data_IF_020902094488
#
_entry.id   IF_020902094488
#
_cell.length_a   1.000
_cell.length_b   1.000
_cell.length_c   1.000
_cell.angle_alpha   90.00
_cell.angle_beta   90.00
_cell.angle_gamma   90.00
#
_symmetry.space_group_name_H-M   'P 1'
#
loop_
_entity.id
_entity.type
_entity.pdbx_description
1 polymer ?
#
# COMPACT_ATOMS: atom_id res chain seq x y z
N UNK A 1 10.23 2.28 3.78
CA UNK A 1 8.96 1.70 5.15
C UNK A 1 8.07 0.78 4.83
N UNK A 2 8.00 -0.21 5.70
CA UNK A 2 7.08 -1.18 5.76
C UNK A 2 5.54 -0.88 6.39
N UNK A 3 4.81 -1.70 6.13
CA UNK A 3 3.78 -1.66 6.40
C UNK A 3 3.32 -2.38 7.44
N UNK A 4 2.29 -1.50 8.84
CA UNK A 4 2.15 -2.27 10.38
C UNK A 4 0.85 -1.96 10.83
N UNK A 5 -0.08 -1.65 9.73
CA UNK A 5 -1.48 -1.80 9.34
C UNK A 5 -2.18 -1.81 7.88
N UNK A 6 -2.65 -2.50 7.35
CA UNK A 6 -2.58 -3.50 7.68
C UNK A 6 -1.46 -4.56 8.39
N UNK A 7 -1.29 -5.71 9.08
CA UNK A 7 0.27 -5.90 9.36
C UNK A 7 1.12 -6.96 8.32
N UNK A 8 2.19 -5.94 7.82
CA UNK A 8 2.64 -7.00 6.57
C UNK A 8 3.07 -8.19 6.79
N UNK A 9 3.35 -9.08 5.75
CA UNK A 9 4.34 -10.25 5.78
C UNK A 9 5.73 -10.13 6.53
N UNK A 10 6.67 -9.17 6.89
CA UNK A 10 7.81 -8.59 6.88
C UNK A 10 7.43 -7.56 8.22
N UNK A 11 8.00 -7.69 9.63
CA UNK A 11 8.39 -6.67 10.32
C UNK A 11 8.64 -7.61 11.73
N UNK A 12 8.55 -7.03 12.97
CA UNK A 12 8.91 -7.38 13.98
C UNK A 12 7.52 -8.21 14.76
N UNK A 13 6.53 -8.12 13.93
CA UNK A 13 5.30 -8.74 14.62
C UNK A 13 5.50 -10.09 13.51
N UNK A 14 6.10 -10.72 12.42
CA UNK A 14 6.37 -11.50 11.74
C UNK A 14 7.26 -12.73 12.48
N UNK A 15 7.52 -13.99 12.35
CA UNK A 15 8.06 -15.20 12.49
C UNK A 15 9.06 -15.13 12.50
N UNK A 16 9.31 -14.50 11.07
CA UNK A 16 11.15 -14.39 10.83
C UNK A 16 11.00 -12.86 10.43
N UNK A 17 11.51 -11.74 10.95
CA UNK A 17 11.82 -10.44 10.72
C UNK A 17 13.29 -10.15 10.09
N UNK A 18 12.65 -9.91 8.89
CA UNK A 18 14.09 -9.66 7.80
C UNK A 18 14.12 -8.12 7.85
N UNK A 19 15.68 -8.01 7.76
CA UNK A 19 16.00 -6.41 8.01
C UNK A 19 15.70 -6.12 6.20
N UNK A 20 15.69 -6.29 5.89
CA UNK A 20 15.75 -6.59 3.63
C UNK A 20 13.94 -6.17 3.84
N UNK A 21 13.46 -5.79 4.91
CA UNK A 21 12.00 -5.58 4.58
C UNK A 21 11.66 -3.98 4.26
N UNK A 22 12.57 -3.35 4.61
CA UNK A 22 12.27 -1.91 4.37
C UNK A 22 13.39 -1.72 2.70
N UNK A 23 13.83 -2.54 2.17
CA UNK A 23 14.10 -2.21 0.85
C UNK A 23 13.94 -2.28 -0.58
N UNK A 24 14.04 -2.06 -1.10
CA UNK A 24 13.00 -1.90 -3.03
C UNK A 24 13.12 -3.49 -3.30
N UNK A 25 12.11 -3.34 -4.30
CA UNK A 25 12.43 -4.50 -5.13
C UNK A 25 13.71 -4.66 -5.84
N UNK A 26 14.37 -5.85 -6.14
CA UNK A 26 15.29 -5.92 -6.31
C UNK A 26 16.45 -5.83 -5.83
N UNK A 27 16.51 -5.41 -4.68
CA UNK A 27 17.55 -5.06 -3.70
C UNK A 27 18.45 -6.54 -3.15
N UNK A 28 19.95 -6.99 -3.60
CA UNK A 28 20.06 -8.05 -2.90
C UNK A 28 19.04 -8.90 -3.77
N UNK A 29 18.49 -8.95 -4.76
CA UNK A 29 18.00 -10.15 -5.34
C UNK A 29 16.50 -10.27 -4.49
N UNK A 30 15.85 -9.07 -3.97
CA UNK A 30 14.81 -9.32 -3.41
C UNK A 30 13.69 -9.48 -4.61
N UNK A 31 12.86 -10.06 -4.26
CA UNK A 31 11.86 -10.57 -5.58
C UNK A 31 10.63 -9.95 -5.54
N UNK A 32 10.00 -9.39 -6.84
CA UNK A 32 8.49 -9.00 -7.01
C UNK A 32 7.60 -10.64 -6.83
N UNK A 33 6.57 -10.57 -6.89
CA UNK A 33 5.97 -9.57 -5.45
C UNK A 33 6.15 -10.10 -3.92
N UNK A 34 6.13 -8.91 -3.04
CA UNK A 34 5.95 -9.22 -1.45
C UNK A 34 7.32 -9.32 -1.09
N UNK A 35 8.46 -8.90 -1.70
CA UNK A 35 9.25 -9.40 -1.62
C UNK A 35 10.32 -11.01 -1.10
N UNK A 36 8.98 -11.30 -2.00
CA UNK A 36 9.11 -12.89 -1.12
C UNK A 36 9.08 -13.82 0.24
N UNK A 37 8.52 -13.07 0.85
CA UNK A 37 8.22 -13.37 2.29
C UNK A 37 7.31 -14.45 2.16
N UNK A 38 7.49 -15.47 3.16
CA UNK A 38 6.21 -15.98 4.28
C UNK A 38 5.10 -15.14 4.29
N UNK A 39 4.23 -16.25 4.45
CA UNK A 39 2.60 -15.37 4.98
C UNK A 39 2.99 -15.00 6.53
N UNK A 40 2.40 -13.70 6.89
CA UNK A 40 2.72 -13.08 8.02
C UNK A 40 1.35 -13.09 8.68
N UNK A 41 0.87 -12.11 9.79
CA UNK A 41 -0.29 -12.83 10.64
C UNK A 41 -1.13 -12.00 9.43
N UNK A 42 -2.61 -12.68 9.28
CA UNK A 42 -3.59 -12.53 9.15
C UNK A 42 -4.57 -11.05 9.47
N UNK A 43 -4.75 -10.73 9.18
CA UNK A 43 -6.04 -9.12 9.08
C UNK A 43 -7.07 -9.76 9.04
N UNK A 44 -7.85 -8.77 9.80
CA UNK A 44 -9.87 -9.79 9.52
C UNK A 44 -10.03 -7.74 8.78
N UNK A 45 -10.35 -8.01 7.45
CA UNK A 45 -10.79 -6.49 6.91
C UNK A 45 -12.81 -7.10 6.85
N UNK A 46 -13.24 -5.42 6.87
CA UNK A 46 -14.50 -5.60 6.87
C UNK A 46 -14.72 -5.04 5.53
N UNK A 47 -15.59 -5.38 4.32
CA UNK A 47 -16.49 -4.81 3.07
C UNK A 47 -16.83 -3.70 3.91
N UNK A 48 -16.51 -2.45 2.92
CA UNK A 48 -17.17 -0.90 3.26
C UNK A 48 -16.45 -0.09 4.53
N UNK A 49 -15.67 -0.85 5.14
CA UNK A 49 -14.84 -0.05 5.96
C UNK A 49 -13.58 0.46 5.82
N UNK A 50 -13.25 1.65 6.12
CA UNK A 50 -12.10 2.50 5.93
C UNK A 50 -10.99 2.04 6.97
N UNK A 51 -9.89 1.39 6.04
CA UNK A 51 -8.64 0.89 7.29
C UNK A 51 -7.97 2.22 6.85
N UNK A 52 -7.56 2.52 8.58
CA UNK A 52 -6.52 3.59 8.33
C UNK A 52 -4.88 2.79 8.11
N UNK A 53 -4.08 2.92 7.08
CA UNK A 53 -2.88 2.43 6.70
C UNK A 53 -1.76 3.03 7.29
N UNK A 54 -0.48 2.18 8.39
CA UNK A 54 -0.02 2.92 9.10
C UNK A 54 1.36 1.79 8.13
N UNK A 55 2.50 2.71 8.30
CA UNK A 55 4.13 2.90 8.21
C UNK A 55 4.87 2.54 9.52
N UNK A 56 5.61 1.59 9.15
CA UNK A 56 6.43 1.20 10.48
C UNK A 56 8.13 1.31 10.08
N UNK A 57 9.01 1.72 10.29
CA UNK A 57 10.40 1.83 10.76
C UNK A 57 11.13 1.24 12.07
N UNK A 58 12.24 0.71 11.51
CA UNK A 58 13.38 0.22 13.14
C UNK A 58 13.13 0.63 14.25
N UNK A 59 13.05 2.37 14.19
CA UNK A 59 12.91 3.06 15.61
C UNK A 59 11.75 3.24 15.95
N UNK A 60 10.58 2.77 15.18
CA UNK A 60 8.93 2.88 16.28
C UNK A 60 8.89 1.48 16.58
N UNK A 61 8.57 1.64 17.94
CA UNK A 61 8.39 0.48 19.12
C UNK A 61 6.68 0.28 18.88
N UNK A 62 6.25 1.11 19.22
CA UNK A 62 4.51 1.24 19.18
C UNK A 62 4.04 0.66 17.73
N UNK A 63 3.75 -0.12 16.97
CA UNK A 63 3.19 -0.35 15.78
C UNK A 63 2.01 -0.12 15.52
N UNK A 64 1.09 0.06 16.84
CA UNK A 64 -0.48 0.49 16.71
C UNK A 64 -1.05 1.68 16.95
N UNK A 65 -0.17 2.60 16.73
CA UNK A 65 -0.25 4.18 17.07
C UNK A 65 0.69 4.94 15.85
N UNK A 66 0.74 6.01 15.57
CA UNK A 66 1.68 7.02 15.13
C UNK A 66 2.30 7.36 16.24
N UNK A 67 3.66 7.53 15.90
CA UNK A 67 4.61 8.14 17.29
C UNK A 67 4.30 9.96 17.20
N UNK A 68 4.47 10.13 18.64
CA UNK A 68 3.96 11.27 19.24
C UNK A 68 4.96 12.35 18.46
N UNK A 69 4.19 13.72 18.43
CA UNK A 69 5.12 14.87 18.38
C UNK A 69 6.03 15.30 20.04
N UNK A 70 7.03 15.93 19.26
CA UNK A 70 7.98 16.27 18.75
C UNK A 70 8.29 15.02 17.40
N UNK A 71 8.19 15.17 16.37
CA UNK A 71 8.66 14.05 15.45
C UNK A 71 10.39 13.96 15.26
N UNK A 72 10.27 12.90 15.70
CA UNK A 72 12.07 12.30 16.14
C UNK A 72 12.56 11.18 15.59
N UNK A 73 11.60 10.26 15.12
CA UNK A 73 12.03 9.21 14.80
C UNK A 73 12.14 9.44 12.91
N UNK A 74 13.29 8.91 12.05
CA UNK A 74 14.18 8.95 11.01
C UNK A 74 12.98 7.89 10.09
N UNK A 75 12.46 8.46 8.98
CA UNK A 75 11.59 7.91 8.10
C UNK A 75 11.68 7.33 6.90
N UNK A 76 13.10 7.87 6.98
CA UNK A 76 13.51 7.48 5.46
C UNK A 76 13.10 6.86 4.32
N UNK A 77 11.60 7.95 4.06
CA UNK A 77 10.65 8.35 2.97
C UNK A 77 11.10 8.73 2.27
N UNK A 78 12.66 8.91 1.80
CA UNK A 78 12.87 9.65 0.27
C UNK A 78 12.21 10.92 -0.24
N UNK A 79 11.83 11.93 0.68
CA UNK A 79 11.20 12.94 -0.01
C UNK A 79 9.84 12.72 -0.11
N UNK A 80 8.89 11.80 0.40
CA UNK A 80 8.02 11.38 -0.65
C UNK A 80 7.80 10.36 -1.81
N UNK A 81 6.70 10.48 -2.33
CA UNK A 81 6.70 9.92 -3.63
C UNK A 81 5.12 9.74 -3.74
N UNK A 82 4.88 8.48 -4.61
CA UNK A 82 3.19 7.33 -4.76
C UNK A 82 3.04 6.33 -4.23
N UNK A 83 1.96 6.51 -3.49
CA UNK A 83 1.48 4.84 -2.81
C UNK A 83 0.54 4.79 -3.64
N UNK A 84 0.43 3.31 -4.02
CA UNK A 84 -0.84 2.91 -4.08
C UNK A 84 -1.16 1.44 -2.92
N UNK A 85 -2.64 1.94 -2.78
CA UNK A 85 -2.92 0.20 -2.19
C UNK A 85 -4.16 -0.40 -3.15
N UNK A 86 -3.55 -2.08 -3.01
CA UNK A 86 -4.33 -2.94 -3.72
C UNK A 86 -4.87 -3.74 -3.38
N UNK A 87 -6.01 -5.42 -4.04
CA UNK A 87 -6.33 -6.15 -3.10
C UNK A 87 -5.76 -6.76 -4.13
N UNK A 88 -5.61 -8.05 -3.87
CA UNK A 88 -5.29 -9.51 -4.64
C UNK A 88 -6.28 -10.59 -4.20
N UNK A 89 -6.98 -11.00 -4.97
CA UNK A 89 -7.64 -12.26 -4.72
C UNK A 89 -7.54 -13.43 -5.57
N UNK A 90 -6.18 -13.52 -6.17
CA UNK A 90 -5.73 -14.70 -7.05
C UNK A 90 -4.46 -15.17 -6.69
N UNK A 91 -4.20 -15.16 -5.46
CA UNK A 91 -2.96 -15.32 -5.07
C UNK A 91 -1.96 -14.54 -5.62
N UNK A 92 -1.49 -13.54 -5.26
CA UNK A 92 -0.71 -12.29 -5.96
C UNK A 92 -0.23 -12.11 -7.16
N UNK A 93 -1.06 -12.88 -8.29
CA UNK A 93 -1.03 -12.41 -9.56
C UNK A 93 -1.53 -11.39 -10.05
N UNK A 94 -2.16 -10.63 -9.52
CA UNK A 94 -3.17 -9.68 -9.93
C UNK A 94 -2.89 -8.45 -8.60
N UNK A 95 -2.74 -7.37 -9.23
CA UNK A 95 -3.21 -6.10 -7.64
C UNK A 95 -3.86 -5.13 -8.14
N UNK A 96 -5.34 -4.80 -7.79
CA UNK A 96 -6.44 -4.26 -7.93
C UNK A 96 -6.48 -3.20 -7.31
N UNK A 97 -6.32 -1.39 -7.72
CA UNK A 97 -5.82 -0.62 -6.61
C UNK A 97 -7.40 -0.28 -6.34
N UNK A 98 -7.62 -0.19 -5.12
CA UNK A 98 -8.48 0.60 -4.05
C UNK A 98 -8.52 2.27 -3.24
N UNK A 99 -6.82 2.47 -3.51
CA UNK A 99 -6.61 3.70 -2.95
C UNK A 99 -5.07 4.20 -3.36
N UNK A 100 -4.92 5.17 -3.79
CA UNK A 100 -3.93 5.75 -3.81
C UNK A 100 -3.89 7.43 -3.11
N UNK A 101 -2.49 7.49 -3.26
CA UNK A 101 -1.80 8.81 -2.56
C UNK A 101 -0.65 9.30 -3.08
N UNK A 102 -0.48 10.60 -3.27
CA UNK A 102 0.89 11.15 -4.90
C UNK A 102 1.36 12.26 -3.96
N UNK A 103 2.88 12.21 -4.29
CA UNK A 103 3.57 13.10 -3.00
C UNK A 103 3.91 13.19 -2.01
N UNK A 104 3.00 12.93 -0.81
CA UNK A 104 3.62 13.09 0.59
C UNK A 104 3.39 11.30 0.99
N UNK A 105 3.37 10.61 0.48
CA UNK A 105 3.28 9.00 0.84
C UNK A 105 4.31 8.51 0.61
N UNK A 106 5.45 7.21 1.42
CA UNK A 106 4.39 6.94 2.96
C UNK A 106 4.74 7.77 4.10
N UNK A 107 4.69 7.81 5.25
CA UNK A 107 5.24 8.53 6.20
C UNK A 107 4.67 8.07 7.78
N UNK A 108 5.25 7.48 8.74
CA UNK A 108 5.12 6.48 10.28
C UNK A 108 4.16 7.91 10.53
N UNK A 109 4.51 8.98 11.00
CA UNK A 109 3.44 10.46 11.42
C UNK A 109 2.07 10.73 11.33
N UNK A 110 1.80 10.08 10.24
CA UNK A 110 0.00 9.97 9.82
C UNK A 110 -0.31 8.86 9.39
N UNK A 111 -1.97 8.68 9.68
CA UNK A 111 -2.49 7.35 8.65
C UNK A 111 -2.75 7.60 7.43
N UNK A 112 -2.93 6.78 6.45
CA UNK A 112 -3.18 6.85 5.25
C UNK A 112 -4.98 6.46 4.87
N UNK A 113 -6.13 6.74 4.74
CA UNK A 113 -7.14 5.90 5.03
C UNK A 113 -7.20 5.38 3.88
N UNK A 114 -7.87 3.86 3.37
CA UNK A 114 -8.34 3.72 2.13
C UNK A 114 -9.37 3.02 2.69
N UNK A 115 -10.71 3.44 1.91
CA UNK A 115 -11.73 2.06 1.79
C UNK A 115 -11.69 1.07 1.05
N UNK A 116 -11.83 -0.16 2.17
CA UNK A 116 -12.50 -0.82 1.84
C UNK A 116 -13.74 -1.90 0.39
N UNK A 117 -13.51 -1.30 -0.84
CA UNK A 117 -14.55 -0.92 -1.78
C UNK A 117 -15.75 -2.36 -0.99
N UNK A 118 -17.14 -1.62 -1.59
CA UNK A 118 -18.43 -1.90 -0.71
C UNK A 118 -19.20 -3.23 -1.33
N UNK A 119 -18.47 -3.36 -2.90
CA UNK A 119 -19.46 -4.14 -3.59
C UNK A 119 -17.80 -5.19 -4.60
N UNK A 120 -17.23 -5.44 -3.43
CA UNK A 120 -15.82 -6.73 -3.96
C UNK A 120 -16.49 -8.01 -2.87
N UNK A 121 -16.58 -9.30 -3.65
CA UNK A 121 -16.37 -10.51 -3.21
C UNK A 121 -15.90 -10.70 -1.71
N UNK A 122 -16.40 -11.17 -0.68
CA UNK A 122 -15.80 -11.67 -0.22
C UNK A 122 -14.20 -12.80 -0.23
N UNK A 123 -13.45 -12.80 0.22
CA UNK A 123 -12.21 -13.60 0.37
C UNK A 123 -11.83 -13.81 1.54
N UNK A 124 -12.18 -14.99 1.77
CA UNK A 124 -11.91 -16.10 3.14
C UNK A 124 -10.14 -16.88 3.32
N UNK A 125 -9.76 -17.02 2.50
CA UNK A 125 -8.54 -17.71 2.52
C UNK A 125 -7.39 -16.65 2.39
N UNK A 126 -6.52 -16.44 3.44
CA UNK A 126 -5.49 -16.11 3.43
C UNK A 126 -4.48 -16.44 2.78
N UNK A 127 -4.28 -17.79 1.75
CA UNK A 127 -3.36 -17.70 1.05
C UNK A 127 -3.59 -17.07 -0.32
N UNK A 128 -4.90 -16.40 -0.58
CA UNK A 128 -5.19 -16.33 -1.92
C UNK A 128 -5.71 -14.73 -1.78
N UNK A 129 -6.13 -14.19 -0.78
CA UNK A 129 -6.46 -13.02 -0.24
C UNK A 129 -5.56 -11.69 0.26
N UNK A 130 -4.62 -11.28 -0.43
CA UNK A 130 -4.05 -9.94 0.01
C UNK A 130 -3.66 -8.90 0.21
N UNK A 131 -3.79 -7.78 1.03
CA UNK A 131 -3.70 -6.30 0.39
C UNK A 131 -2.16 -5.97 0.23
N UNK A 132 -1.86 -4.94 -0.36
CA UNK A 132 -0.85 -4.51 -0.73
C UNK A 132 -0.70 -2.78 -0.49
N UNK A 133 0.55 -2.23 -0.27
CA UNK A 133 1.64 -1.16 -0.76
C UNK A 133 2.12 -1.14 -1.89
N UNK A 134 2.32 -0.35 -2.51
CA UNK A 134 3.36 -0.19 -3.67
C UNK A 134 3.66 1.55 -3.11
N UNK A 135 4.98 1.49 -3.43
CA UNK A 135 5.62 3.09 -3.52
C UNK A 135 6.48 3.27 -4.53
N UNK A 136 6.61 4.43 -5.10
CA UNK A 136 7.45 4.57 -6.13
C UNK A 136 7.72 5.71 -5.66
N UNK A 137 9.25 6.16 -5.04
CA UNK A 137 10.18 6.64 -4.45
C UNK A 137 10.48 8.31 -5.28
N UNK A 138 10.32 9.24 -4.28
CA UNK A 138 10.75 10.58 -4.97
C UNK A 138 12.24 10.89 -5.21
N UNK A 139 13.05 10.91 -4.77
CA UNK A 139 14.12 11.17 -4.58
C UNK A 139 15.23 10.13 -5.27
N UNK A 140 14.61 8.58 -5.37
CA UNK A 140 15.70 7.38 -5.92
C UNK A 140 15.07 6.59 -6.60
N UNK A 141 15.19 6.21 -8.02
CA UNK A 141 14.28 5.35 -8.65
C UNK A 141 14.32 4.03 -7.87
N UNK A 142 13.20 3.98 -7.29
CA UNK A 142 13.02 2.22 -5.85
C UNK A 142 11.74 2.37 -5.95
N UNK A 143 11.21 1.12 -6.62
CA UNK A 143 9.98 0.57 -6.34
C UNK A 143 9.81 -0.50 -5.04
N UNK A 144 9.10 0.33 -3.99
CA UNK A 144 8.96 -0.46 -2.93
C UNK A 144 7.45 -1.71 -2.60
N UNK A 145 7.12 -2.61 -2.35
CA UNK A 145 5.98 -3.30 -2.56
C UNK A 145 6.29 -4.33 -1.74
N UNK A 146 5.08 -4.19 -0.52
CA UNK A 146 4.60 -4.45 0.81
C UNK A 146 3.13 -5.34 1.06
N UNK A 147 3.10 -6.69 1.49
CA UNK A 147 1.88 -7.47 0.99
C UNK A 147 1.76 -7.68 2.60
N UNK A 148 0.05 -7.96 2.95
CA UNK A 148 -0.33 -8.32 4.00
C UNK A 148 -1.42 -9.54 3.96
N UNK A 149 -1.21 -10.60 4.15
CA UNK A 149 -2.19 -11.86 4.18
C UNK A 149 -3.43 -11.14 4.56
N UNK A 150 -4.90 -11.15 4.13
CA UNK A 150 -5.83 -10.72 4.32
C UNK A 150 -7.56 -11.87 4.49
N UNK A 151 -8.27 -11.38 5.13
CA UNK A 151 -9.50 -12.12 5.24
C UNK A 151 -10.28 -11.26 4.75
N UNK A 152 -11.19 -10.66 3.84
CA UNK A 152 -12.13 -9.81 3.81
C UNK A 152 -13.51 -10.31 3.76
N UNK A 153 -14.34 -9.81 4.86
CA UNK A 153 -15.73 -10.31 5.00
C UNK A 153 -16.94 -9.20 5.13
N UNK A 154 -17.76 -9.64 4.87
CA UNK A 154 -18.95 -9.04 4.25
C UNK A 154 -19.56 -8.38 6.06
N UNK A 155 -20.09 -6.94 6.10
CA UNK A 155 -20.09 -6.56 7.64
C UNK A 155 -21.71 -7.12 7.56
N UNK A 156 -22.55 -6.41 8.70
CA UNK A 156 -24.12 -7.01 9.03
C UNK A 156 -24.64 -6.91 7.82
N UNK A 157 -24.29 -5.49 7.18
CA UNK A 157 -25.32 -4.81 5.87
C UNK A 157 -25.18 -5.18 4.68
N UNK A 158 -23.73 -6.11 4.40
CA UNK A 158 -23.33 -7.16 3.39
C UNK A 158 -24.72 -7.95 2.61
N UNK A 159 -25.29 -7.57 1.70
CA UNK A 159 -25.85 -8.73 0.72
C UNK A 159 -25.05 -8.62 -0.74
N UNK A 160 -25.27 -10.26 -0.92
CA UNK A 160 -24.43 -10.61 -2.20
C UNK A 160 -25.13 -9.64 -3.24
N UNK A 161 -24.38 -8.62 -3.83
CA UNK A 161 -24.98 -8.53 -5.42
C UNK A 161 -24.44 -9.10 -6.43
N UNK A 162 -25.51 -8.88 -7.73
CA UNK A 162 -24.79 -9.48 -8.96
C UNK A 162 -23.08 -8.72 -9.71
N UNK A 163 -23.13 -7.79 -9.18
CA UNK A 163 -22.25 -6.79 -9.84
C UNK A 163 -20.46 -6.92 -8.63
N UNK A 164 -20.60 -7.56 -8.29
CA UNK A 164 -19.35 -8.03 -7.40
C UNK A 164 -18.56 -7.82 -8.09
N UNK A 165 -17.18 -7.04 -7.68
CA UNK A 165 -16.01 -7.25 -8.64
C UNK A 165 -14.96 -6.25 -8.04
N UNK A 166 -13.63 -6.74 -7.92
CA UNK A 166 -12.74 -6.18 -7.90
C UNK A 166 -12.37 -4.72 -8.97
N UNK A 167 -12.23 -3.53 -8.19
CA UNK A 167 -11.57 -2.46 -9.27
C UNK A 167 -10.71 -2.94 -10.79
N UNK A 168 -11.00 -1.94 -11.92
CA UNK A 168 -10.68 -2.80 -12.35
C UNK A 168 -9.14 -2.28 -13.53
N UNK A 169 -8.53 -1.10 -12.36
CA UNK A 169 -7.39 -0.47 -12.99
C UNK A 169 -6.18 -1.49 -11.83
N UNK A 170 -5.27 -1.96 -12.78
CA UNK A 170 -3.96 -3.00 -12.26
C UNK A 170 -3.29 -1.87 -11.50
N UNK A 171 -2.10 -2.48 -10.37
CA UNK A 171 -1.46 -1.68 -9.52
C UNK A 171 -0.27 -1.45 -10.65
N UNK A 172 0.47 -0.01 -10.64
CA UNK A 172 1.32 0.39 -11.38
C UNK A 172 2.62 -0.33 -10.62
N UNK A 173 3.16 -0.76 -11.77
CA UNK A 173 5.13 -1.90 -11.34
C UNK A 173 5.90 -1.44 -12.84
N UNK A 174 6.90 -0.47 -11.51
CA UNK A 174 8.27 -0.36 -12.25
C UNK A 174 9.36 -0.86 -11.71
N UNK A 175 10.65 -0.64 -12.43
CA UNK A 175 11.84 -0.67 -12.07
C UNK A 175 12.09 -1.84 -11.48
N UNK A 176 11.87 -3.30 -12.01
CA UNK A 176 11.91 -4.56 -11.68
C UNK A 176 13.21 -5.24 -12.68
N UNK A 177 14.00 -5.82 -11.55
CA UNK A 177 15.31 -6.43 -12.64
C UNK A 177 14.29 -7.34 -13.92
N UNK A 178 14.97 -7.73 -14.46
CA UNK A 178 16.39 -7.46 -15.30
C UNK A 178 15.86 -5.40 -15.76
N UNK A 179 15.00 -5.49 -16.04
CA UNK A 179 14.63 -4.11 -16.69
C UNK A 179 14.12 -2.68 -16.08
N UNK A 180 15.78 -2.31 -15.52
CA UNK A 180 15.09 -0.73 -14.54
C UNK A 180 15.06 0.42 -15.83
N UNK A 181 13.94 1.36 -15.57
CA UNK A 181 13.60 2.13 -16.30
C UNK A 181 13.94 3.50 -15.34
N UNK A 182 14.43 3.42 -14.22
CA UNK A 182 14.63 4.57 -13.28
C UNK A 182 13.70 5.74 -13.63
N UNK A 183 12.61 5.21 -12.74
CA UNK A 183 11.63 5.88 -12.15
C UNK A 183 11.09 6.31 -11.19
N UNK A 184 10.94 7.10 -11.12
CA UNK A 184 10.52 8.01 -9.59
C UNK A 184 9.31 8.72 -9.43
N UNK A 185 8.73 9.27 -8.31
CA UNK A 185 7.24 9.81 -8.54
C UNK A 185 7.62 10.89 -8.33
N UNK A 186 6.72 12.22 -8.00
CA UNK A 186 6.84 13.39 -7.61
C UNK A 186 7.17 13.17 -6.47
N UNK A 187 7.37 13.96 -5.28
CA UNK A 187 7.49 13.85 -4.30
C UNK A 187 7.58 15.46 -3.44
N UNK A 188 7.06 15.19 -2.05
CA UNK A 188 6.65 16.53 -1.33
C UNK A 188 8.48 17.15 -0.90
N UNK A 189 9.68 16.33 -0.75
CA UNK A 189 10.82 16.62 -0.95
C UNK A 189 10.88 16.82 1.22
N UNK A 190 10.08 16.80 1.69
CA UNK A 190 10.52 17.01 2.98
C UNK A 190 10.80 15.75 4.18
N UNK A 191 11.37 16.06 5.10
CA UNK A 191 11.83 15.02 5.55
C UNK A 191 11.03 14.23 6.98
N UNK A 192 9.38 14.99 6.76
CA UNK A 192 8.42 14.98 7.69
C UNK A 192 6.97 15.13 6.84
N UNK A 193 6.32 14.10 6.28
CA UNK A 193 4.97 14.50 5.86
C UNK A 193 4.46 15.52 5.78
N UNK A 194 3.68 16.52 5.40
CA UNK A 194 2.53 17.31 5.84
C UNK A 194 1.07 16.47 6.09
N UNK A 195 1.23 14.80 5.60
CA UNK A 195 -0.15 14.10 5.76
C UNK A 195 -0.42 13.72 3.91
N UNK A 196 -1.15 12.67 4.16
CA UNK A 196 -2.20 12.68 2.51
C UNK A 196 -3.16 14.27 2.43
N UNK A 197 -2.77 14.59 1.10
CA UNK A 197 -4.14 15.66 0.39
C UNK A 197 -5.38 15.58 0.91
N UNK A 198 -6.15 16.79 1.24
CA UNK A 198 -7.70 16.37 1.68
C UNK A 198 -8.29 15.68 0.62
N UNK A 199 -8.57 16.16 -0.57
CA UNK A 199 -9.09 15.72 -1.61
C UNK A 199 -8.82 14.22 -1.87
N UNK A 200 -7.41 13.61 -2.09
CA UNK A 200 -7.09 12.62 -1.81
C UNK A 200 -7.72 11.64 -0.62
N UNK A 201 -7.75 12.40 0.32
CA UNK A 201 -8.24 11.25 1.49
C UNK A 201 -9.68 11.18 1.16
N UNK A 202 -10.68 12.53 0.80
CA UNK A 202 -12.18 12.07 0.31
C UNK A 202 -12.13 10.74 -1.03
N UNK A 203 -11.27 11.08 -1.81
CA UNK A 203 -11.21 9.96 -2.86
C UNK A 203 -11.16 8.67 -2.97
N UNK A 204 -10.44 8.38 -1.53
CA UNK A 204 -9.96 7.30 -0.67
C UNK A 204 -10.76 6.67 -0.29
N UNK A 205 -11.48 7.51 0.53
CA UNK A 205 -13.24 7.32 1.62
C UNK A 205 -14.00 7.02 0.65
N UNK A 206 -14.56 7.68 -0.46
CA UNK A 206 -15.60 8.25 -0.65
C UNK A 206 -16.18 6.91 -1.95
N UNK A 207 -15.17 5.79 -2.30
CA UNK A 207 -15.76 4.54 -3.06
C UNK A 207 -14.69 4.92 -5.01
N UNK A 208 -14.55 5.91 -4.50
CA UNK A 208 -14.06 6.61 -5.94
C UNK A 208 -13.15 5.57 -6.78
N UNK A 209 -12.61 4.56 -6.15
CA UNK A 209 -11.89 3.25 -6.45
C UNK A 209 -12.48 2.27 -6.65
N UNK A 210 -14.06 2.04 -6.20
CA UNK A 210 -14.49 0.93 -6.27
C UNK A 210 -15.02 0.29 -7.59
N UNK A 211 -15.46 -0.75 -8.34
CA UNK A 211 -15.76 -0.91 -9.15
C UNK A 211 -17.10 -0.38 -9.47
N UNK A 212 -17.13 0.32 -10.71
CA UNK A 212 -17.73 1.56 -11.36
C UNK A 212 -17.85 2.99 -10.39
N UNK A 213 -16.56 2.84 -9.76
CA UNK A 213 -16.41 4.45 -9.24
C UNK A 213 -15.86 5.42 -10.60
N UNK A 214 -15.42 6.29 -9.77
CA UNK A 214 -14.91 7.49 -10.40
C UNK A 214 -13.59 6.95 -11.22
N UNK A 215 -12.68 6.46 -10.60
CA UNK A 215 -11.21 5.99 -10.59
C UNK A 215 -10.74 5.22 -10.94
N UNK A 216 -12.43 3.77 -11.26
CA UNK A 216 -11.89 2.34 -10.92
C UNK A 216 -10.91 1.92 -12.25
N UNK A 217 -11.00 2.77 -13.06
CA UNK A 217 -9.89 2.63 -14.64
C UNK A 217 -8.57 3.32 -14.45
N UNK A 218 -9.11 4.63 -14.09
CA UNK A 218 -8.31 5.51 -14.27
C UNK A 218 -6.92 5.92 -13.25
N UNK A 219 -7.45 6.13 -11.91
CA UNK A 219 -6.77 6.69 -10.78
C UNK A 219 -6.36 7.93 -10.90
N UNK A 220 -5.57 8.31 -9.84
CA UNK A 220 -5.00 9.53 -10.09
C UNK A 220 -3.66 9.22 -11.16
N UNK A 221 -3.35 10.28 -11.45
CA UNK A 221 -1.87 10.81 -12.07
C UNK A 221 -0.91 10.63 -10.87
N UNK A 222 0.00 9.23 -10.96
CA UNK A 222 1.29 9.62 -9.75
C UNK A 222 1.73 10.35 -10.56
N UNK A 223 2.09 11.44 -11.12
CA UNK A 223 3.47 12.31 -11.76
C UNK A 223 4.58 11.22 -11.77
N UNK A 224 5.00 10.39 -12.50
CA UNK A 224 5.55 9.55 -12.86
C UNK A 224 6.93 10.36 -13.63
N UNK A 225 7.97 10.34 -12.84
CA UNK A 225 9.21 11.14 -13.85
C UNK A 225 10.25 9.82 -14.45
N UNK A 226 10.30 9.86 -15.52
CA UNK A 226 11.35 8.73 -16.54
C UNK A 226 12.43 9.57 -16.60
N UNK A 227 13.86 8.81 -15.44
CA UNK A 227 15.23 9.47 -15.66
C UNK A 227 16.10 8.71 -17.05
N UNK A 228 16.63 9.43 -17.26
CA UNK A 228 17.44 9.01 -18.61
C UNK A 228 18.56 8.27 -17.78
N UNK A 229 19.33 7.07 -17.95
CA UNK A 229 20.35 6.60 -17.18
C UNK A 229 21.53 7.11 -17.68
#
# INVERSE_FOLDING_TARGET
MGMSNPLGQAGPWSKNPDKLVHSWIGFQGKPFPCGGYTDGPVTNLTIGEVINVRFWTFGLKNITATPPLPKTIPTARHGGGSCEFSLSYDGMKTWKVIGQYTKSCPDIYTEWPVLIPDNIPECTDPKTCFFSMSWIAHKVPQFYHHCANVVVRGGSNYTALPSFALPTLDMTVVDLPPNKTLVSAVGDNELQSPGPDENEIKMNKNGDFKHGGKLMDKGLNLNLVYRQG
#
